data_IF_102671843427
#
_entry.id   IF_102671843427
#
_cell.length_a   1.000
_cell.length_b   1.000
_cell.length_c   1.000
_cell.angle_alpha   90.00
_cell.angle_beta   90.00
_cell.angle_gamma   90.00
#
_symmetry.space_group_name_H-M   'P 1'
#
loop_
_entity.id
_entity.type
_entity.pdbx_description
1 polymer ?
#
# COMPACT_ATOMS: atom_id res chain seq x y z
N UNK A 1 -9.64 -14.18 -77.20
CA UNK A 1 -9.23 -12.71 -75.88
C UNK A 1 -8.65 -14.06 -75.34
N UNK A 2 -7.32 -13.54 -75.85
CA UNK A 2 -6.05 -14.22 -75.48
C UNK A 2 -4.87 -13.87 -74.26
N UNK A 3 -4.84 -14.32 -72.93
CA UNK A 3 -3.91 -14.13 -72.32
C UNK A 3 -1.84 -13.89 -72.46
N UNK A 4 -1.52 -13.21 -71.74
CA UNK A 4 0.10 -13.58 -71.56
C UNK A 4 0.27 -12.93 -70.16
N UNK A 5 1.45 -14.15 -69.66
CA UNK A 5 2.45 -13.91 -68.67
C UNK A 5 3.73 -12.71 -69.05
N UNK A 6 4.38 -13.01 -67.59
CA UNK A 6 5.85 -13.13 -67.36
C UNK A 6 6.77 -11.86 -67.17
N UNK A 7 7.13 -11.78 -65.80
CA UNK A 7 8.16 -11.50 -65.75
C UNK A 7 8.81 -10.21 -65.05
N UNK A 8 9.70 -10.29 -63.47
CA UNK A 8 10.93 -9.71 -63.02
C UNK A 8 11.82 -9.08 -64.35
N UNK A 9 12.21 -7.26 -63.52
CA UNK A 9 13.72 -7.42 -63.48
C UNK A 9 13.96 -6.34 -62.65
N UNK A 10 15.17 -5.97 -62.36
CA UNK A 10 15.56 -5.29 -61.13
C UNK A 10 16.52 -3.94 -62.25
N UNK A 11 16.09 -2.93 -61.32
CA UNK A 11 17.23 -1.77 -61.22
C UNK A 11 17.20 -0.04 -60.58
N UNK A 12 17.88 -0.14 -59.67
CA UNK A 12 18.07 0.96 -58.97
C UNK A 12 18.40 2.47 -59.53
N UNK A 13 17.69 3.13 -58.70
CA UNK A 13 18.20 5.02 -58.96
C UNK A 13 18.45 5.31 -57.91
N UNK A 14 20.36 5.98 -57.24
CA UNK A 14 20.40 6.67 -56.77
C UNK A 14 19.91 8.15 -56.94
N UNK A 15 19.26 8.34 -55.58
CA UNK A 15 19.86 10.31 -55.74
C UNK A 15 19.54 11.08 -54.13
N UNK A 16 20.71 11.26 -53.71
CA UNK A 16 21.01 11.81 -52.15
C UNK A 16 20.06 12.82 -52.09
N UNK A 17 19.75 13.20 -50.89
CA UNK A 17 19.11 14.18 -49.89
C UNK A 17 19.32 14.32 -48.69
N UNK A 18 20.70 14.93 -48.45
CA UNK A 18 20.88 15.57 -47.01
C UNK A 18 20.09 16.58 -46.49
N UNK A 19 19.72 16.07 -45.38
CA UNK A 19 18.78 18.08 -44.82
C UNK A 19 18.46 17.42 -43.39
N UNK A 20 19.40 18.12 -42.91
CA UNK A 20 20.23 18.92 -41.51
C UNK A 20 18.54 18.17 -40.62
N UNK A 21 19.27 17.00 -39.34
CA UNK A 21 18.43 16.79 -38.06
C UNK A 21 19.04 18.24 -37.27
N UNK A 22 18.60 18.94 -37.15
CA UNK A 22 18.91 19.74 -35.58
C UNK A 22 18.81 18.75 -34.03
N UNK A 23 19.53 19.38 -33.41
CA UNK A 23 19.41 18.15 -32.25
C UNK A 23 18.42 18.68 -30.85
N UNK A 24 18.17 17.47 -30.89
CA UNK A 24 16.84 17.19 -30.02
C UNK A 24 17.20 18.18 -28.62
N UNK A 25 16.04 18.23 -27.89
CA UNK A 25 16.70 18.82 -26.30
C UNK A 25 17.06 17.57 -25.67
N UNK A 26 17.97 17.60 -25.09
CA UNK A 26 19.00 16.80 -23.98
C UNK A 26 17.83 17.04 -22.87
N UNK A 27 16.88 16.35 -22.45
CA UNK A 27 16.34 16.31 -20.64
C UNK A 27 17.58 15.97 -20.10
N UNK A 28 18.02 16.79 -19.08
CA UNK A 28 18.92 17.07 -18.22
C UNK A 28 19.72 15.23 -17.44
N UNK A 29 19.96 14.88 -17.60
CA UNK A 29 20.36 13.47 -16.79
C UNK A 29 20.34 13.69 -15.50
N UNK A 30 20.66 15.02 -14.83
CA UNK A 30 20.76 15.62 -13.72
C UNK A 30 19.31 15.09 -12.73
N UNK A 31 18.14 15.33 -13.62
CA UNK A 31 16.76 15.54 -12.80
C UNK A 31 15.95 13.91 -12.72
N UNK A 32 17.03 13.30 -13.24
CA UNK A 32 16.68 11.61 -13.17
C UNK A 32 17.44 11.28 -11.72
N UNK A 33 18.46 11.72 -11.46
CA UNK A 33 19.56 11.31 -10.49
C UNK A 33 19.00 11.98 -9.32
N UNK A 34 18.11 12.94 -9.15
CA UNK A 34 17.55 13.55 -8.21
C UNK A 34 16.63 12.99 -7.61
N UNK A 35 15.52 12.62 -8.79
CA UNK A 35 14.53 11.82 -8.26
C UNK A 35 14.81 10.72 -8.05
N UNK A 36 15.80 9.56 -8.45
CA UNK A 36 16.19 8.76 -7.46
C UNK A 36 16.67 8.78 -6.53
N UNK A 37 17.37 9.25 -6.11
CA UNK A 37 17.87 10.04 -4.53
C UNK A 37 16.86 10.52 -3.52
N UNK A 38 15.67 11.36 -3.80
CA UNK A 38 14.72 11.29 -3.03
C UNK A 38 13.58 9.82 -2.84
N UNK A 39 13.54 9.42 -3.75
CA UNK A 39 12.86 7.78 -3.60
C UNK A 39 13.75 7.20 -2.68
N UNK A 40 14.97 6.89 -2.67
CA UNK A 40 15.70 6.03 -2.11
C UNK A 40 15.52 6.73 -0.38
N UNK A 41 15.50 7.75 -0.13
CA UNK A 41 15.70 8.03 0.81
C UNK A 41 14.36 8.16 1.87
N UNK A 42 13.18 8.28 1.01
CA UNK A 42 12.02 7.77 1.60
C UNK A 42 11.79 6.68 1.55
N UNK A 43 12.55 5.48 0.76
CA UNK A 43 12.32 4.27 0.88
C UNK A 43 13.28 3.46 1.96
N UNK A 44 14.54 4.29 2.58
CA UNK A 44 15.19 4.48 3.49
C UNK A 44 14.24 4.14 5.11
N UNK A 45 14.01 5.81 5.01
CA UNK A 45 13.00 5.77 6.33
C UNK A 45 11.85 4.85 6.88
N UNK A 46 10.96 4.63 5.76
CA UNK A 46 10.06 3.47 5.52
C UNK A 46 10.64 2.45 6.17
N UNK A 47 11.49 2.33 5.99
CA UNK A 47 12.32 0.90 6.52
C UNK A 47 12.58 0.85 7.76
N UNK A 48 13.67 1.91 8.22
CA UNK A 48 13.83 2.49 9.73
C UNK A 48 12.68 2.07 10.88
N UNK A 49 11.38 2.59 10.25
CA UNK A 49 10.42 2.85 10.99
C UNK A 49 9.03 1.86 11.22
N UNK A 50 8.98 1.23 9.75
CA UNK A 50 7.76 0.55 9.86
C UNK A 50 8.09 -1.09 10.18
N UNK A 51 8.76 -1.07 11.43
CA UNK A 51 8.57 -2.61 12.16
C UNK A 51 7.23 -3.01 12.91
N UNK A 52 6.50 -3.53 13.01
CA UNK A 52 5.24 -4.09 14.04
C UNK A 52 5.56 -5.22 14.31
N UNK A 53 4.76 -5.42 15.70
CA UNK A 53 5.37 -6.95 16.53
C UNK A 53 4.44 -7.80 15.64
N UNK A 54 4.81 -9.13 16.02
CA UNK A 54 3.58 -10.16 15.65
C UNK A 54 2.09 -10.16 16.15
N UNK A 55 3.17 -10.09 17.82
CA UNK A 55 1.90 -9.44 18.79
C UNK A 55 1.58 -8.35 19.19
N UNK A 56 0.64 -8.01 18.74
CA UNK A 56 -0.16 -6.54 19.07
C UNK A 56 0.14 -6.11 20.39
N UNK A 57 0.48 -4.95 21.24
CA UNK A 57 0.19 -4.73 22.12
C UNK A 57 -1.24 -4.31 22.62
N UNK A 58 -2.30 -5.20 24.16
CA UNK A 58 -3.71 -5.30 23.99
C UNK A 58 -3.72 -3.85 24.44
N UNK A 59 -3.05 -3.04 24.87
CA UNK A 59 -3.46 -1.40 25.09
C UNK A 59 -3.83 -0.85 23.69
N UNK A 60 -2.78 -1.08 22.37
CA UNK A 60 -3.17 -0.75 21.14
C UNK A 60 -4.53 -1.35 20.65
N UNK A 61 -4.71 -2.44 20.47
CA UNK A 61 -5.86 -2.88 20.49
C UNK A 61 -7.44 -1.90 21.07
N UNK A 62 -6.83 -1.99 22.51
CA UNK A 62 -7.99 -1.10 23.17
C UNK A 62 -8.13 0.43 22.48
N UNK A 63 -7.34 1.27 22.45
CA UNK A 63 -6.89 1.98 21.86
C UNK A 63 -7.64 2.30 20.53
N UNK A 64 -7.61 1.54 19.87
CA UNK A 64 -8.17 1.41 18.14
C UNK A 64 -9.96 0.95 18.61
N UNK A 65 -10.30 0.50 19.30
CA UNK A 65 -11.47 0.05 19.62
C UNK A 65 -12.20 1.66 20.36
N UNK A 66 -11.18 1.88 21.11
CA UNK A 66 -11.59 3.19 21.83
C UNK A 66 -12.03 4.46 21.05
N UNK A 67 -10.94 4.80 20.24
CA UNK A 67 -11.13 5.55 18.84
C UNK A 67 -12.11 5.31 17.99
N UNK A 68 -12.36 4.35 17.74
CA UNK A 68 -13.78 3.63 16.58
C UNK A 68 -15.01 4.04 17.53
N UNK A 69 -15.00 4.46 18.32
CA UNK A 69 -16.39 3.92 18.84
C UNK A 69 -16.56 5.63 19.44
N UNK A 70 -15.70 5.99 19.34
CA UNK A 70 -15.40 7.94 19.60
C UNK A 70 -16.13 8.52 18.51
N UNK A 71 -15.37 8.08 17.83
CA UNK A 71 -15.59 8.51 15.76
C UNK A 71 -16.84 8.53 15.42
N UNK A 72 -17.41 7.02 16.00
CA UNK A 72 -19.26 6.86 15.46
C UNK A 72 -19.78 7.26 16.56
N UNK A 73 -19.45 7.85 17.61
CA UNK A 73 -20.36 8.88 18.32
C UNK A 73 -20.22 10.29 18.62
N UNK A 74 -19.50 10.35 17.45
CA UNK A 74 -18.85 12.06 16.96
C UNK A 74 -18.29 13.13 18.14
N UNK A 75 -18.04 12.26 19.06
CA UNK A 75 -17.25 12.37 20.06
C UNK A 75 -15.86 13.25 19.73
N UNK A 76 -15.04 13.76 21.06
CA UNK A 76 -13.64 14.84 20.66
C UNK A 76 -12.90 12.91 20.57
N UNK A 77 -11.45 13.20 20.11
CA UNK A 77 -10.54 12.24 20.56
C UNK A 77 -10.70 11.06 19.77
N UNK A 78 -11.56 11.05 18.83
CA UNK A 78 -11.67 9.83 17.43
C UNK A 78 -10.45 9.96 16.81
N UNK A 79 -10.98 8.95 15.50
CA UNK A 79 -10.03 9.06 14.39
C UNK A 79 -9.56 10.91 13.83
N UNK A 80 -8.62 11.17 13.08
CA UNK A 80 -8.44 12.30 12.82
C UNK A 80 -8.97 12.06 11.51
N UNK A 81 -9.20 12.99 11.01
CA UNK A 81 -9.62 13.14 9.25
C UNK A 81 -8.23 13.60 8.54
N UNK A 82 -7.17 14.04 9.12
CA UNK A 82 -6.02 14.43 8.68
C UNK A 82 -4.57 14.21 9.48
N UNK A 83 -4.15 12.89 8.99
CA UNK A 83 -2.94 11.89 9.58
C UNK A 83 -1.77 12.95 9.22
N UNK A 84 -1.32 13.72 10.59
CA UNK A 84 0.00 14.42 10.11
C UNK A 84 0.88 13.52 10.76
N UNK A 85 2.03 13.97 10.55
CA UNK A 85 3.40 13.93 11.44
C UNK A 85 3.39 14.82 11.74
N UNK A 86 4.00 14.19 13.43
CA UNK A 86 4.13 15.16 14.46
C UNK A 86 5.45 15.56 14.36
N UNK A 87 6.78 14.98 13.70
CA UNK A 87 8.04 15.42 13.55
C UNK A 87 7.95 16.90 12.95
N UNK A 88 8.97 17.81 14.13
CA UNK A 88 10.00 18.92 13.51
C UNK A 88 10.70 18.54 12.75
N UNK A 89 11.69 17.69 12.63
CA UNK A 89 12.60 17.02 12.34
C UNK A 89 12.79 16.02 11.78
N UNK A 90 13.92 16.07 10.07
CA UNK A 90 14.10 14.77 9.62
C UNK A 90 14.84 13.56 10.25
N UNK A 91 14.26 12.09 10.64
CA UNK A 91 14.81 11.42 11.24
C UNK A 91 15.68 10.33 10.50
N UNK A 92 16.18 10.99 9.19
CA UNK A 92 17.21 10.48 8.10
C UNK A 92 18.54 11.60 8.19
N UNK A 93 18.86 12.47 8.24
CA UNK A 93 19.69 13.69 8.26
C UNK A 93 19.66 15.07 9.45
N UNK A 94 18.24 15.09 10.14
CA UNK A 94 17.97 16.01 11.46
C UNK A 94 17.87 17.01 10.88
N UNK A 95 17.47 17.70 9.68
CA UNK A 95 17.30 18.68 8.52
C UNK A 95 15.73 19.25 9.22
N UNK A 96 15.80 20.41 9.25
CA UNK A 96 13.95 21.08 9.77
C UNK A 96 13.21 20.27 8.50
N UNK A 97 11.73 19.59 9.33
CA UNK A 97 10.75 19.01 8.06
C UNK A 97 9.84 20.52 7.49
N UNK A 98 9.94 20.89 6.23
CA UNK A 98 9.22 22.09 5.42
C UNK A 98 7.52 22.28 6.34
N UNK A 99 6.22 22.31 5.58
CA UNK A 99 5.09 22.46 5.88
C UNK A 99 4.37 21.42 5.79
N UNK A 100 3.39 20.97 6.35
CA UNK A 100 2.39 19.98 6.12
C UNK A 100 1.63 20.39 5.12
N UNK A 101 1.34 19.37 3.86
CA UNK A 101 0.79 19.29 3.18
C UNK A 101 -0.20 18.06 2.12
N UNK A 102 -0.90 17.93 2.04
CA UNK A 102 -1.73 16.60 1.25
C UNK A 102 0.07 15.72 0.49
N UNK A 103 -0.83 14.26 0.58
CA UNK A 103 -0.07 13.69 -0.18
C UNK A 103 0.28 13.74 -1.16
N UNK A 104 1.28 14.05 -2.07
CA UNK A 104 0.90 14.17 -3.86
C UNK A 104 -0.06 13.08 -4.76
N UNK A 105 -0.03 11.79 -3.96
CA UNK A 105 -0.42 10.99 -4.43
C UNK A 105 -2.31 11.13 -3.79
N UNK A 106 -3.09 11.80 -3.82
CA UNK A 106 -4.17 12.23 -3.01
C UNK A 106 -4.35 13.26 -4.17
N UNK A 107 -5.78 12.58 -4.43
CA UNK A 107 -6.42 14.20 -5.28
C UNK A 107 -8.05 13.72 -5.52
N UNK A 108 -8.52 14.78 -4.94
CA UNK A 108 -10.07 14.41 -5.53
C UNK A 108 -10.84 12.80 -6.02
N UNK A 109 -10.53 12.19 -7.18
CA UNK A 109 -10.45 11.27 -7.66
C UNK A 109 -9.37 10.00 -6.98
N UNK A 110 -8.97 10.11 -6.13
CA UNK A 110 -7.87 9.34 -5.22
C UNK A 110 -7.96 9.61 -3.77
N UNK A 111 -8.77 9.71 -3.49
CA UNK A 111 -9.41 9.71 -2.01
C UNK A 111 -9.05 9.02 -0.96
N UNK A 112 -8.26 8.79 0.34
CA UNK A 112 -7.93 7.83 1.39
C UNK A 112 -9.22 7.43 2.21
N UNK A 113 -9.63 6.33 2.02
CA UNK A 113 -10.67 5.82 3.07
C UNK A 113 -9.98 5.07 3.87
N UNK A 114 -10.23 5.31 5.49
CA UNK A 114 -10.41 4.66 6.62
C UNK A 114 -11.14 3.76 6.54
N UNK A 115 -10.78 2.41 6.88
CA UNK A 115 -11.32 1.32 7.56
C UNK A 115 -11.21 0.47 8.59
N UNK A 116 -12.41 0.79 9.40
CA UNK A 116 -12.33 0.42 10.84
C UNK A 116 -13.82 -0.64 10.53
N UNK A 117 -13.88 -0.89 12.34
CA UNK A 117 -15.20 -1.45 12.46
C UNK A 117 -16.44 -1.08 12.15
N UNK A 118 -16.25 0.21 13.16
CA UNK A 118 -17.66 1.13 12.99
C UNK A 118 -17.46 2.24 12.19
N UNK A 119 -16.44 2.61 11.48
CA UNK A 119 -16.89 3.95 10.63
C UNK A 119 -15.89 3.39 9.46
N UNK A 120 -16.48 2.43 8.57
CA UNK A 120 -15.86 2.13 7.33
C UNK A 120 -16.22 3.16 6.00
N UNK A 121 -14.91 3.32 5.61
CA UNK A 121 -15.09 4.04 4.23
C UNK A 121 -15.39 5.31 4.69
N UNK A 122 -14.90 5.82 6.27
CA UNK A 122 -14.37 7.47 6.45
C UNK A 122 -13.90 8.07 5.58
N UNK A 123 -13.94 8.74 4.22
CA UNK A 123 -12.83 9.80 3.98
C UNK A 123 -11.76 10.33 4.95
N UNK A 124 -10.35 10.05 4.28
CA UNK A 124 -9.55 10.93 5.41
C UNK A 124 -8.41 11.56 4.39
N UNK A 125 -7.81 12.26 4.58
CA UNK A 125 -6.09 12.53 4.53
C UNK A 125 -4.71 12.54 5.25
N UNK A 126 -4.17 12.03 3.88
CA UNK A 126 -2.83 11.67 4.40
C UNK A 126 -1.54 13.20 4.01
N UNK A 127 -1.18 13.70 5.67
CA UNK A 127 -0.62 15.03 4.97
C UNK A 127 0.99 14.57 5.03
N UNK A 128 1.76 15.07 4.61
CA UNK A 128 3.62 15.15 4.50
C UNK A 128 4.34 16.09 5.06
N UNK A 129 5.12 16.02 5.49
CA UNK A 129 6.06 17.12 5.58
C UNK A 129 7.69 16.81 4.71
N UNK A 130 7.99 17.52 3.87
CA UNK A 130 8.98 17.08 3.16
C UNK A 130 10.52 17.78 4.12
N UNK A 131 11.50 17.10 4.26
CA UNK A 131 13.01 17.07 4.91
C UNK A 131 13.43 18.78 3.66
N UNK A 132 13.58 19.95 4.50
CA UNK A 132 14.03 20.92 3.67
C UNK A 132 15.47 20.57 3.01
N UNK A 133 16.59 19.44 3.07
CA UNK A 133 17.56 19.22 2.97
C UNK A 133 17.58 18.89 1.27
N UNK A 134 17.83 19.56 0.23
CA UNK A 134 18.23 19.26 -0.95
C UNK A 134 18.69 18.37 -1.47
N UNK A 135 19.80 17.40 -0.13
CA UNK A 135 20.50 16.10 -0.72
C UNK A 135 19.67 15.01 -0.03
N UNK A 136 18.61 15.19 0.92
CA UNK A 136 18.15 14.27 1.74
C UNK A 136 16.30 14.06 0.70
N UNK A 137 15.66 14.98 0.38
CA UNK A 137 14.13 15.03 0.71
C UNK A 137 13.29 14.25 0.82
N UNK A 138 13.40 13.46 1.75
CA UNK A 138 12.19 12.42 2.23
C UNK A 138 11.73 12.63 2.90
N UNK A 139 10.54 11.82 2.63
CA UNK A 139 8.87 12.82 2.86
C UNK A 139 8.54 11.77 4.39
N UNK A 140 8.02 12.95 4.69
CA UNK A 140 7.31 11.97 5.99
C UNK A 140 6.16 12.11 6.37
N UNK A 141 5.24 11.05 6.62
CA UNK A 141 3.86 10.88 7.08
C UNK A 141 3.83 10.59 8.52
N UNK A 142 2.19 10.69 8.77
CA UNK A 142 2.12 10.00 9.48
C UNK A 142 2.49 8.66 10.58
N UNK A 143 2.35 8.77 11.67
CA UNK A 143 2.93 7.14 12.02
C UNK A 143 1.79 6.31 12.36
N UNK A 144 0.83 5.91 11.12
CA UNK A 144 -0.31 5.47 10.92
C UNK A 144 -0.60 3.89 12.52
N UNK A 145 0.90 3.34 11.98
CA UNK A 145 1.07 2.15 12.92
C UNK A 145 0.78 2.36 14.89
N UNK A 146 1.34 3.49 15.05
CA UNK A 146 1.57 3.80 16.66
C UNK A 146 -0.26 4.13 17.04
N UNK A 147 -1.49 4.63 15.89
CA UNK A 147 -2.71 5.13 16.15
C UNK A 147 -3.05 3.66 15.86
N UNK A 148 -2.51 2.46 15.57
CA UNK A 148 -2.99 1.26 15.34
C UNK A 148 -3.99 0.73 13.84
N UNK A 149 -3.21 1.27 12.69
CA UNK A 149 -3.70 1.14 11.30
C UNK A 149 -2.74 1.50 10.63
N UNK A 150 -2.83 0.49 9.22
CA UNK A 150 -1.87 0.52 8.49
C UNK A 150 -2.01 1.00 6.97
N UNK A 151 -1.04 1.43 6.65
CA UNK A 151 -1.26 2.24 5.45
C UNK A 151 -1.09 1.68 4.18
N UNK A 152 -2.02 1.19 3.72
CA UNK A 152 -1.92 0.50 1.80
C UNK A 152 -1.92 1.72 0.72
N UNK A 153 -0.91 1.94 0.73
CA UNK A 153 -0.84 3.23 -1.02
C UNK A 153 -1.17 4.41 -0.36
N UNK A 154 -1.43 4.64 0.43
CA UNK A 154 -1.93 6.41 0.87
C UNK A 154 -3.94 5.79 -0.11
N UNK A 155 -4.58 5.03 -0.05
CA UNK A 155 -5.74 4.94 -0.40
C UNK A 155 -6.16 4.14 0.61
N UNK A 156 -6.06 3.52 1.34
CA UNK A 156 -6.68 2.75 2.84
C UNK A 156 -6.00 2.77 4.00
N UNK A 157 -6.38 3.53 4.57
CA UNK A 157 -5.86 3.51 6.22
C UNK A 157 -6.97 1.96 7.24
N UNK A 158 -6.60 0.55 7.25
CA UNK A 158 -6.92 -0.59 7.61
C UNK A 158 -6.58 -0.22 9.15
N UNK A 159 -7.62 -0.70 9.71
CA UNK A 159 -7.37 -0.97 11.53
C UNK A 159 -6.45 -2.19 11.45
N UNK A 160 -5.47 -2.33 12.46
CA UNK A 160 -4.73 -3.23 12.36
C UNK A 160 -5.33 -5.12 13.48
N UNK A 161 -6.97 -4.32 13.87
CA UNK A 161 -7.87 -5.58 14.45
C UNK A 161 -8.17 -6.30 13.08
N UNK A 162 -9.04 -5.32 12.61
CA UNK A 162 -9.12 -6.72 10.91
C UNK A 162 -7.96 -6.94 10.39
N UNK A 163 -6.73 -6.14 10.22
CA UNK A 163 -5.77 -7.36 9.45
C UNK A 163 -5.55 -8.50 10.73
N UNK A 164 -5.67 -8.60 11.92
CA UNK A 164 -5.27 -9.98 12.66
C UNK A 164 -6.65 -10.42 12.23
N UNK A 165 -7.78 -10.23 12.16
CA UNK A 165 -9.03 -11.22 12.16
C UNK A 165 -8.57 -11.82 11.00
N UNK A 166 -8.15 -11.32 9.41
CA UNK A 166 -7.70 -12.00 8.21
C UNK A 166 -6.75 -12.49 8.55
N UNK A 167 -5.98 -12.68 9.38
CA UNK A 167 -4.61 -14.09 9.71
C UNK A 167 -5.61 -14.90 10.46
N UNK A 168 -6.41 -14.40 11.32
CA UNK A 168 -7.31 -15.64 12.03
C UNK A 168 -8.20 -16.37 11.10
N UNK A 169 -8.73 -15.76 10.43
CA UNK A 169 -9.15 -16.88 8.84
C UNK A 169 -7.86 -17.75 8.05
N UNK A 170 -7.28 -16.69 7.89
CA UNK A 170 -6.29 -17.15 7.11
C UNK A 170 -5.48 -18.49 7.60
N UNK A 171 -4.87 -18.36 8.96
CA UNK A 171 -4.56 -19.67 9.85
C UNK A 171 -5.29 -20.79 9.89
N UNK A 172 -6.92 -20.65 9.56
CA UNK A 172 -7.68 -21.70 9.49
C UNK A 172 -7.94 -21.79 8.10
N UNK A 173 -7.02 -21.86 7.21
CA UNK A 173 -7.09 -22.23 5.79
C UNK A 173 -8.01 -21.34 4.96
N UNK A 174 -8.93 -20.47 4.94
CA UNK A 174 -9.84 -20.07 4.24
C UNK A 174 -8.73 -18.68 3.19
N UNK A 175 -9.36 -18.91 2.06
CA UNK A 175 -8.97 -18.05 0.86
C UNK A 175 -9.30 -16.40 1.49
N UNK A 176 -7.60 -15.66 1.51
CA UNK A 176 -7.80 -14.34 2.34
C UNK A 176 -8.51 -13.51 0.92
N UNK A 177 -8.66 -14.06 -0.39
CA UNK A 177 -9.17 -13.10 -0.87
C UNK A 177 -10.40 -12.95 -0.98
N UNK A 178 -11.52 -14.29 -0.18
CA UNK A 178 -12.47 -14.56 -0.29
C UNK A 178 -13.34 -13.53 1.03
N UNK A 179 -12.35 -14.03 2.36
CA UNK A 179 -12.17 -13.77 3.76
C UNK A 179 -12.32 -12.02 3.31
N UNK A 180 -11.32 -11.36 2.60
CA UNK A 180 -11.58 -9.25 2.25
C UNK A 180 -12.78 -9.11 1.51
N UNK A 181 -13.24 -10.24 0.71
CA UNK A 181 -14.33 -9.94 -0.19
C UNK A 181 -15.98 -9.89 1.26
N UNK A 182 -15.99 -11.16 1.77
CA UNK A 182 -16.92 -11.16 2.65
C UNK A 182 -16.66 -10.36 3.96
N UNK A 183 -15.87 -9.59 4.09
CA UNK A 183 -15.48 -8.80 4.92
C UNK A 183 -15.59 -7.22 4.95
N UNK A 184 -15.77 -6.90 3.65
CA UNK A 184 -15.61 -5.50 3.17
C UNK A 184 -17.41 -5.52 2.57
N UNK A 185 -18.47 -6.54 2.37
CA UNK A 185 -19.92 -6.38 2.28
C UNK A 185 -20.52 -5.96 3.38
N UNK A 186 -20.28 -6.68 4.94
CA UNK A 186 -21.38 -6.15 5.78
C UNK A 186 -20.73 -4.34 6.29
N UNK A 187 -19.30 -4.31 5.83
CA UNK A 187 -19.27 -2.18 6.04
C UNK A 187 -20.28 -1.66 4.80
N UNK A 188 -19.74 -2.06 3.77
CA UNK A 188 -20.39 -1.79 2.69
C UNK A 188 -21.71 -1.12 3.00
N UNK A 189 -22.69 -2.37 3.41
CA UNK A 189 -23.80 -2.29 4.11
C UNK A 189 -24.42 -1.58 4.72
N UNK A 190 -23.19 -1.45 5.92
CA UNK A 190 -23.54 -0.30 7.50
C UNK A 190 -22.92 1.18 6.90
N UNK A 191 -22.51 1.23 5.89
CA UNK A 191 -21.86 2.49 5.68
C UNK A 191 -23.21 3.63 5.52
N UNK A 192 -23.23 4.66 6.63
CA UNK A 192 -24.31 5.70 6.28
C UNK A 192 -23.84 6.99 5.49
N UNK A 193 -22.69 7.08 5.78
CA UNK A 193 -22.12 8.35 5.23
C UNK A 193 -22.49 8.44 3.49
N UNK A 194 -22.07 9.38 3.06
CA UNK A 194 -22.60 10.25 1.40
C UNK A 194 -21.64 9.48 0.50
N UNK A 195 -20.43 9.00 1.62
CA UNK A 195 -18.77 8.48 1.09
C UNK A 195 -18.72 7.05 0.99
N UNK A 196 -19.73 6.14 0.67
CA UNK A 196 -19.51 4.93 -0.01
C UNK A 196 -19.28 5.04 -1.29
N UNK A 197 -18.34 3.93 -1.39
CA UNK A 197 -17.17 3.69 -2.45
C UNK A 197 -17.77 3.06 -3.72
N UNK A 198 -17.71 3.48 -4.73
CA UNK A 198 -18.58 2.93 -6.04
C UNK A 198 -18.01 1.44 -6.38
N UNK A 199 -18.82 0.71 -7.01
CA UNK A 199 -18.54 -0.89 -7.32
C UNK A 199 -17.04 -1.16 -7.45
N UNK A 200 -16.71 -0.29 -9.05
CA UNK A 200 -15.21 -0.21 -9.00
C UNK A 200 -14.46 0.21 -8.46
N UNK A 201 -14.63 1.37 -7.36
CA UNK A 201 -13.35 1.82 -5.93
C UNK A 201 -13.54 0.36 -5.14
N UNK A 202 -14.58 -0.05 -4.63
CA UNK A 202 -14.81 -1.26 -4.20
C UNK A 202 -13.69 -2.65 -4.31
N UNK A 203 -13.79 -2.60 -5.67
CA UNK A 203 -12.90 -4.01 -5.99
C UNK A 203 -11.36 -3.31 -6.32
N UNK A 204 -11.15 -2.47 -6.43
CA UNK A 204 -9.44 -1.93 -6.15
C UNK A 204 -9.60 -2.01 -4.79
N UNK A 205 -10.28 -1.68 -3.46
CA UNK A 205 -9.93 -2.08 -2.36
C UNK A 205 -9.86 -3.15 -1.79
N UNK A 206 -10.46 -4.23 -2.24
CA UNK A 206 -10.25 -5.29 -2.35
C UNK A 206 -8.92 -5.98 -2.67
N UNK A 207 -8.52 -5.15 -4.22
CA UNK A 207 -7.13 -5.68 -4.17
C UNK A 207 -5.82 -5.02 -3.97
N UNK A 208 -5.81 -3.64 -2.92
CA UNK A 208 -5.12 -3.39 -2.13
C UNK A 208 -5.08 -3.92 -0.52
N UNK A 209 -5.74 -4.70 -0.44
CA UNK A 209 -6.31 -5.29 0.96
C UNK A 209 -5.57 -6.52 0.57
N UNK A 210 -6.14 -7.21 -0.25
CA UNK A 210 -5.32 -8.52 -0.78
C UNK A 210 -3.56 -8.05 -0.77
N UNK A 211 -2.89 -7.45 -1.39
CA UNK A 211 -1.60 -6.86 -1.25
C UNK A 211 -1.26 -6.47 -0.06
N UNK A 212 -2.24 -5.87 0.67
CA UNK A 212 -1.76 -4.82 1.97
C UNK A 212 -1.74 -5.77 3.11
N UNK A 213 -2.22 -7.11 3.29
CA UNK A 213 -2.04 -8.04 4.03
C UNK A 213 -1.31 -9.11 3.75
N UNK A 214 -0.96 -9.11 2.59
CA UNK A 214 0.61 -9.87 2.13
C UNK A 214 2.13 -9.07 2.91
N UNK A 215 2.01 -7.45 2.67
CA UNK A 215 2.59 -6.74 3.12
C UNK A 215 2.62 -6.26 4.60
N UNK A 216 1.48 -6.60 5.29
CA UNK A 216 1.42 -6.80 6.83
C UNK A 216 2.19 -7.78 7.55
N UNK A 217 1.62 -8.97 6.98
CA UNK A 217 2.59 -10.28 7.21
C UNK A 217 4.34 -10.56 7.31
N UNK A 218 4.47 -9.41 6.41
CA UNK A 218 6.04 -9.49 5.72
C UNK A 218 6.80 -8.22 6.90
N UNK A 219 5.64 -7.46 7.21
CA UNK A 219 6.19 -6.17 8.31
C UNK A 219 6.48 -6.76 10.28
N UNK A 220 5.60 -7.71 9.95
CA UNK A 220 5.82 -8.03 11.44
C UNK A 220 6.16 -9.02 11.76
N UNK A 221 6.97 -8.83 12.85
CA UNK A 221 8.15 -9.55 13.06
C UNK A 221 8.04 -10.91 13.87
N UNK A 222 7.58 -12.24 13.04
CA UNK A 222 7.87 -13.77 13.55
C UNK A 222 8.70 -14.29 14.25
N UNK A 223 7.97 -14.62 15.63
CA UNK A 223 9.10 -15.61 16.28
C UNK A 223 8.60 -17.25 15.57
N UNK A 224 10.07 -17.52 14.99
CA UNK A 224 9.99 -19.03 14.54
C UNK A 224 9.61 -20.18 15.97
N UNK A 225 10.30 -19.74 16.71
CA UNK A 225 9.19 -20.62 17.54
C UNK A 225 7.95 -20.98 18.25
N UNK A 226 7.09 -20.03 18.16
CA UNK A 226 5.94 -19.52 18.10
C UNK A 226 5.22 -20.55 17.06
N UNK A 227 5.73 -20.94 15.99
CA UNK A 227 5.00 -21.64 14.90
C UNK A 227 5.13 -23.38 15.16
N UNK A 228 5.66 -24.04 16.68
CA UNK A 228 5.53 -25.08 16.72
C UNK A 228 3.72 -25.60 16.52
N UNK A 229 3.24 -26.60 15.42
CA UNK A 229 2.08 -27.06 15.32
C UNK A 229 1.71 -27.80 16.98
N UNK A 230 0.63 -27.53 17.63
CA UNK A 230 0.93 -28.25 18.66
C UNK A 230 0.31 -29.67 18.58
N UNK A 231 0.09 -30.58 17.53
CA UNK A 231 -0.46 -31.92 17.17
C UNK A 231 0.72 -32.24 16.72
N UNK A 232 1.58 -32.18 16.01
CA UNK A 232 2.82 -32.90 14.95
C UNK A 232 4.22 -32.03 15.18
N UNK A 233 4.50 -31.26 15.82
CA UNK A 233 5.31 -30.67 16.61
C UNK A 233 6.80 -29.79 15.31
N UNK A 234 6.16 -30.25 13.86
CA UNK A 234 6.89 -29.65 12.61
C UNK A 234 6.44 -27.89 12.26
N UNK A 235 7.80 -27.46 12.19
CA UNK A 235 7.77 -25.48 11.79
C UNK A 235 7.19 -25.59 10.14
N UNK A 236 6.11 -24.90 10.19
CA UNK A 236 5.64 -25.37 8.93
C UNK A 236 6.67 -24.24 7.85
N UNK A 237 7.46 -25.19 7.05
CA UNK A 237 8.13 -24.45 5.90
C UNK A 237 7.09 -23.61 5.57
N UNK A 238 6.64 -22.11 5.20
CA UNK A 238 6.75 -21.25 4.68
C UNK A 238 6.76 -22.07 2.92
N UNK A 239 5.85 -22.51 2.12
CA UNK A 239 5.12 -22.75 1.19
C UNK A 239 5.26 -21.75 0.53
N UNK A 240 6.22 -21.03 -0.01
CA UNK A 240 6.08 -20.13 -1.21
C UNK A 240 5.44 -21.12 -2.39
N UNK A 241 4.11 -21.56 -2.30
CA UNK A 241 3.58 -22.44 -3.43
C UNK A 241 2.53 -21.30 -3.99
N UNK A 242 2.62 -21.37 -5.72
CA UNK A 242 2.16 -21.01 -6.21
C UNK A 242 0.80 -20.90 -6.00
N UNK A 243 0.00 -19.70 -6.43
CA UNK A 243 -1.41 -19.30 -5.56
C UNK A 243 -2.09 -20.40 -6.02
N UNK A 244 -2.56 -21.23 -5.14
CA UNK A 244 -3.65 -21.93 -5.37
C UNK A 244 -4.45 -22.14 -3.95
N UNK A 245 -5.85 -22.23 -3.76
CA UNK A 245 -6.63 -22.03 -3.14
C UNK A 245 -6.33 -23.44 -1.94
N UNK A 246 -5.66 -24.29 -1.82
CA UNK A 246 -5.48 -25.63 -0.97
C UNK A 246 -3.94 -25.28 -0.50
N UNK A 247 -3.75 -24.12 0.56
CA UNK A 247 -2.56 -24.44 2.37
C UNK A 247 -3.31 -26.05 2.16
N UNK A 248 -2.86 -26.66 1.91
CA UNK A 248 -2.16 -28.14 2.62
C UNK A 248 -0.92 -28.23 2.87
N UNK A 249 -0.87 -28.54 4.68
CA UNK A 249 0.01 -28.93 5.08
C UNK A 249 0.45 -30.31 4.86
N UNK A 250 1.50 -30.70 3.58
CA UNK A 250 1.68 -32.31 3.40
C UNK A 250 1.81 -32.96 4.37
N UNK A 251 1.15 -33.76 5.26
CA UNK A 251 2.50 -34.74 5.89
C UNK A 251 2.50 -35.49 4.67
N UNK A 252 3.89 -35.21 4.46
CA UNK A 252 4.73 -36.83 4.12
C UNK A 252 5.76 -37.22 5.04
N UNK A 253 5.19 -38.51 5.77
CA UNK A 253 5.72 -39.36 6.71
C UNK A 253 6.59 -40.38 5.03
#
# INVERSE_FOLDING_TARGET
>A
MAGATVDNEVMSLTSEGESSAGPMPVGSTDDLSEEITKRSSTLNLAEMVKVLPYVLPYELLQAIAKRDALTFLGAANGWPTNFESDLENCQQCGSKLGDSRIHPGQSRANTCYLLTELNPFKEVDIMVKICSSRACSAMHQASAEKLGLFNISDKVLVSLDILLEFRVFFKKGHPIGNVIRAKLLTPKAKCKESSVPSDGEMMYIEDLLYNGYYSFEMSTERNLDDVVCGICGVCPEICLGDGNEKNSCTNRQ
#
